data_IF_796429401241
#
_entry.id   IF_796429401241
#
_cell.length_a   1.000
_cell.length_b   1.000
_cell.length_c   1.000
_cell.angle_alpha   90.00
_cell.angle_beta   90.00
_cell.angle_gamma   90.00
#
_symmetry.space_group_name_H-M   'P 1'
#
loop_
_entity.id
_entity.type
_entity.pdbx_description
1 polymer ?
#
# COMPACT_ATOMS: atom_id res chain seq x y z
N UNK A 1 -42.19 -7.17 37.70
CA UNK A 1 -41.01 -7.54 36.21
C UNK A 1 -40.64 -6.21 36.39
N UNK A 2 -38.69 -6.67 37.02
CA UNK A 2 -37.86 -5.53 36.10
C UNK A 2 -37.23 -5.68 34.57
N UNK A 3 -37.91 -4.57 33.84
CA UNK A 3 -36.90 -5.15 32.81
C UNK A 3 -35.20 -4.49 32.82
N UNK A 4 -34.59 -5.74 32.19
CA UNK A 4 -33.21 -5.58 32.17
C UNK A 4 -32.63 -4.54 32.04
N UNK A 5 -31.86 -3.13 32.18
CA UNK A 5 -31.12 -2.27 31.64
C UNK A 5 -30.02 -2.57 30.28
N UNK A 6 -30.55 -2.37 29.42
CA UNK A 6 -29.77 -2.71 28.48
C UNK A 6 -28.17 -2.09 28.57
N UNK A 7 -27.17 -2.09 29.10
CA UNK A 7 -25.75 -1.30 29.33
C UNK A 7 -25.73 -1.39 27.85
N UNK A 8 -25.64 0.25 27.55
CA UNK A 8 -25.00 0.54 26.44
C UNK A 8 -23.57 0.63 26.75
N UNK A 9 -22.78 -0.18 25.54
CA UNK A 9 -21.84 -0.28 25.07
C UNK A 9 -20.72 0.57 25.84
N UNK A 10 -19.56 0.59 26.69
CA UNK A 10 -18.71 1.90 26.20
C UNK A 10 -18.58 2.48 25.38
N UNK A 11 -18.72 3.87 25.35
CA UNK A 11 -18.31 4.54 23.74
C UNK A 11 -17.33 4.36 22.72
N UNK A 12 -17.59 3.36 21.42
CA UNK A 12 -16.06 2.68 21.07
C UNK A 12 -15.24 4.36 20.62
N UNK A 13 -14.03 4.46 21.16
CA UNK A 13 -13.39 5.41 21.06
C UNK A 13 -12.04 5.38 19.82
N UNK A 14 -12.55 3.90 19.05
CA UNK A 14 -11.58 3.40 17.90
C UNK A 14 -11.52 4.66 16.69
N UNK A 15 -10.59 4.82 16.46
CA UNK A 15 -10.53 5.53 14.85
C UNK A 15 -10.33 4.58 14.00
N UNK A 16 -10.34 3.64 13.58
CA UNK A 16 -10.31 2.27 12.61
C UNK A 16 -10.46 1.38 12.86
N UNK A 17 -11.15 0.62 11.34
CA UNK A 17 -12.42 -0.29 11.42
C UNK A 17 -11.12 -1.64 11.83
N UNK A 18 -12.18 -2.72 12.84
CA UNK A 18 -10.98 -4.44 12.85
C UNK A 18 -11.93 -5.28 11.63
N UNK A 19 -11.14 -5.66 11.54
CA UNK A 19 -11.43 -7.28 10.74
C UNK A 19 -11.45 -8.62 11.59
N UNK A 20 -12.42 -9.43 11.80
CA UNK A 20 -11.74 -10.33 12.58
C UNK A 20 -11.49 -11.31 11.45
N UNK A 21 -10.65 -12.06 11.86
CA UNK A 21 -9.60 -12.88 10.83
C UNK A 21 -8.80 -13.66 11.64
N UNK A 22 -8.96 -15.01 11.63
CA UNK A 22 -7.95 -16.05 11.68
C UNK A 22 -6.77 -16.87 11.10
N UNK A 23 -5.91 -16.29 11.08
CA UNK A 23 -4.93 -16.53 10.81
C UNK A 23 -3.62 -16.61 11.40
N UNK A 24 -2.53 -17.40 11.11
CA UNK A 24 -1.20 -17.83 11.82
C UNK A 24 -0.50 -16.60 11.78
N UNK A 25 0.35 -16.33 12.57
CA UNK A 25 1.23 -14.90 12.65
C UNK A 25 2.39 -15.74 12.90
N UNK A 26 3.51 -14.66 12.21
CA UNK A 26 4.60 -14.99 13.32
C UNK A 26 4.86 -13.46 14.17
N UNK A 27 5.32 -13.64 15.22
CA UNK A 27 5.87 -12.93 15.88
C UNK A 27 7.37 -12.79 16.78
N UNK A 28 7.96 -12.14 16.14
CA UNK A 28 9.48 -12.06 16.70
C UNK A 28 9.59 -11.22 17.75
N UNK A 29 10.29 -11.39 19.30
CA UNK A 29 10.18 -11.02 20.22
C UNK A 29 11.78 -10.41 20.11
N UNK A 30 11.83 -9.41 20.64
CA UNK A 30 13.79 -8.98 21.23
C UNK A 30 14.43 -9.95 22.01
N UNK A 31 15.53 -10.40 21.48
CA UNK A 31 16.32 -11.47 22.25
C UNK A 31 15.70 -13.07 22.15
N UNK A 32 14.90 -13.35 21.74
CA UNK A 32 14.63 -14.91 20.58
C UNK A 32 14.83 -14.67 19.42
N UNK A 33 15.94 -15.58 19.38
CA UNK A 33 16.14 -16.31 18.21
C UNK A 33 15.29 -16.89 17.08
N UNK A 34 13.81 -17.66 17.32
CA UNK A 34 12.90 -18.18 16.63
C UNK A 34 11.52 -17.33 16.55
N UNK A 35 11.01 -17.25 15.88
CA UNK A 35 9.82 -16.46 15.66
C UNK A 35 8.60 -17.32 16.66
N UNK A 36 8.17 -17.01 17.59
CA UNK A 36 6.72 -17.22 17.88
C UNK A 36 5.88 -17.69 17.46
N UNK A 37 4.97 -18.34 16.89
CA UNK A 37 3.76 -18.49 15.84
C UNK A 37 2.56 -18.07 16.92
N UNK A 38 1.59 -17.06 16.30
CA UNK A 38 0.21 -16.74 16.85
C UNK A 38 -0.84 -17.03 16.32
N UNK A 39 -1.69 -16.68 17.01
CA UNK A 39 -3.17 -16.54 15.56
C UNK A 39 -3.62 -15.29 15.67
N UNK A 40 -4.16 -14.68 14.99
CA UNK A 40 -4.40 -13.80 14.73
C UNK A 40 -6.25 -14.08 14.89
N UNK A 41 -6.74 -12.59 15.93
CA UNK A 41 -7.74 -12.74 16.30
C UNK A 41 -8.55 -11.52 15.46
N UNK A 42 -8.12 -10.65 15.58
CA UNK A 42 -8.57 -9.18 14.57
C UNK A 42 -7.28 -8.60 14.06
N UNK A 43 -7.61 -7.80 13.19
CA UNK A 43 -6.21 -7.11 12.22
C UNK A 43 -7.64 -5.49 12.16
N UNK A 44 -6.25 -4.50 11.92
CA UNK A 44 -6.72 -3.33 11.25
C UNK A 44 -5.97 -2.74 10.63
N UNK A 45 -6.00 -1.33 9.54
CA UNK A 45 -5.26 -0.68 9.57
C UNK A 45 -3.96 -0.32 10.60
N UNK A 46 -4.21 -0.39 11.77
CA UNK A 46 -3.00 0.81 12.77
C UNK A 46 -2.92 -0.57 13.81
N UNK A 47 -3.38 -1.74 13.55
CA UNK A 47 -3.05 -2.25 14.80
C UNK A 47 -3.29 -4.30 14.84
N UNK A 48 -3.03 -5.19 15.33
CA UNK A 48 -3.49 -6.11 15.50
C UNK A 48 -4.01 -7.00 17.12
N UNK A 49 -4.79 -8.02 16.94
CA UNK A 49 -5.15 -8.72 18.01
C UNK A 49 -4.59 -10.08 17.80
N UNK A 50 -3.69 -10.79 18.83
CA UNK A 50 -3.53 -11.80 18.62
C UNK A 50 -3.51 -13.09 19.82
N UNK A 51 -4.10 -14.07 19.69
CA UNK A 51 -3.27 -15.41 20.54
C UNK A 51 -2.23 -15.68 20.73
N UNK A 52 -1.14 -15.81 21.38
CA UNK A 52 -0.07 -17.04 21.80
C UNK A 52 -0.18 -17.65 22.91
N UNK A 53 0.55 -19.09 22.74
CA UNK A 53 0.28 -19.62 24.11
C UNK A 53 1.38 -19.85 25.11
N UNK A 54 2.52 -18.59 25.27
CA UNK A 54 3.19 -17.92 25.89
C UNK A 54 3.00 -16.55 26.18
N UNK A 55 3.25 -16.25 27.82
CA UNK A 55 3.37 -15.30 28.03
C UNK A 55 4.70 -14.24 27.13
N UNK A 56 4.27 -12.62 27.10
CA UNK A 56 5.05 -12.04 26.56
C UNK A 56 6.44 -12.19 27.78
N UNK A 57 7.27 -11.86 27.63
CA UNK A 57 9.02 -11.46 28.12
C UNK A 57 8.93 -9.95 28.39
N UNK A 58 9.16 -9.51 29.90
CA UNK A 58 9.04 -8.35 30.35
C UNK A 58 9.39 -6.36 30.29
N UNK A 59 10.48 -7.16 29.16
CA UNK A 59 11.02 -6.46 27.94
C UNK A 59 10.88 -6.80 27.00
N UNK A 60 9.82 -6.47 25.85
CA UNK A 60 9.59 -7.08 24.05
C UNK A 60 9.14 -6.09 23.36
N UNK A 61 9.37 -4.83 23.83
CA UNK A 61 9.48 -3.65 22.78
C UNK A 61 10.51 -2.99 21.72
N UNK A 62 10.74 -2.77 20.37
CA UNK A 62 9.83 -3.02 19.59
C UNK A 62 9.47 -4.36 19.44
N UNK A 63 8.56 -5.37 19.11
CA UNK A 63 8.18 -6.42 18.53
C UNK A 63 7.68 -6.24 17.30
N UNK A 64 8.47 -7.29 16.48
CA UNK A 64 7.71 -7.58 14.94
C UNK A 64 6.38 -8.67 14.81
N UNK A 65 5.71 -8.07 13.59
CA UNK A 65 4.89 -9.20 13.66
C UNK A 65 4.90 -9.11 12.03
N UNK A 66 4.15 -10.58 12.12
CA UNK A 66 4.87 -10.75 9.71
C UNK A 66 3.56 -11.78 10.15
N UNK A 67 2.62 -11.15 8.84
CA UNK A 67 1.53 -11.55 8.55
C UNK A 67 1.94 -12.47 7.23
N UNK A 68 1.33 -13.74 6.82
CA UNK A 68 1.20 -14.21 5.68
C UNK A 68 0.66 -13.03 4.54
N UNK A 69 1.44 -12.95 3.35
CA UNK A 69 1.16 -12.75 2.33
C UNK A 69 0.97 -13.51 0.90
N UNK A 70 0.80 -13.18 -0.20
CA UNK A 70 0.64 -14.24 -1.41
C UNK A 70 1.82 -14.72 -2.00
N UNK A 71 2.24 -15.98 -2.20
CA UNK A 71 3.29 -16.91 -2.72
C UNK A 71 4.37 -16.56 -2.05
N UNK A 72 4.19 -16.86 -0.84
CA UNK A 72 5.41 -17.08 0.35
C UNK A 72 5.37 -15.16 0.29
N UNK A 73 5.19 -14.44 0.32
CA UNK A 73 5.57 -13.15 0.76
C UNK A 73 5.18 -13.02 2.27
N UNK A 74 5.31 -11.50 2.34
CA UNK A 74 5.06 -11.19 4.12
C UNK A 74 4.83 -9.40 4.45
N UNK A 75 3.80 -9.72 5.10
CA UNK A 75 3.84 -8.29 5.13
C UNK A 75 4.14 -8.30 6.82
N UNK A 76 5.30 -7.02 6.99
CA UNK A 76 6.21 -6.74 8.14
C UNK A 76 5.57 -5.59 8.87
N UNK A 77 5.03 -5.66 10.05
CA UNK A 77 5.17 -4.50 10.72
C UNK A 77 5.93 -4.10 12.25
N UNK A 78 7.01 -3.24 12.77
CA UNK A 78 7.28 -2.87 13.92
C UNK A 78 6.04 -2.79 14.65
N UNK A 79 5.90 -2.95 15.81
CA UNK A 79 4.60 -2.85 16.47
C UNK A 79 4.78 -2.85 18.48
N UNK A 80 4.34 -2.16 18.74
CA UNK A 80 4.73 -1.61 20.42
C UNK A 80 3.43 -2.62 21.12
N UNK A 81 3.43 -2.67 22.31
CA UNK A 81 2.21 -3.26 23.22
C UNK A 81 1.81 -2.42 23.58
N UNK A 82 -0.01 -2.95 23.71
CA UNK A 82 -0.40 -2.02 23.78
C UNK A 82 -1.07 -2.36 25.22
N UNK A 83 -1.52 -4.01 25.42
CA UNK A 83 -2.12 -5.12 26.45
C UNK A 83 -1.38 -6.34 26.46
N UNK A 84 -1.97 -6.70 27.24
CA UNK A 84 -1.54 -8.69 27.34
C UNK A 84 -2.54 -8.56 28.46
N UNK A 85 -3.52 -10.16 27.73
CA UNK A 85 -3.89 -10.54 29.15
C UNK A 85 -3.82 -12.03 29.21
N UNK A 86 -4.19 -12.83 30.48
CA UNK A 86 -3.94 -14.16 30.29
C UNK A 86 -5.51 -14.55 30.14
N UNK A 87 -5.68 -15.30 29.26
CA UNK A 87 -7.28 -16.18 28.76
C UNK A 87 -7.18 -17.54 29.90
N UNK A 88 -8.67 -18.06 30.23
CA UNK A 88 -9.41 -19.45 30.72
C UNK A 88 -8.32 -20.60 30.67
N UNK A 89 -7.98 -20.24 29.23
CA UNK A 89 -7.37 -21.47 28.24
C UNK A 89 -5.85 -21.57 28.62
N UNK A 90 -5.29 -21.03 29.55
CA UNK A 90 -3.57 -20.76 29.67
C UNK A 90 -3.00 -19.93 28.43
N UNK A 91 -3.41 -19.70 27.31
CA UNK A 91 -3.43 -18.52 26.26
C UNK A 91 -3.29 -16.90 26.87
N UNK A 92 -2.32 -16.35 25.95
CA UNK A 92 -2.11 -14.68 26.56
C UNK A 92 -2.80 -13.81 25.12
N UNK A 93 -4.37 -13.69 25.36
CA UNK A 93 -4.51 -12.29 24.52
C UNK A 93 -3.46 -10.61 24.24
N UNK A 94 -3.03 -10.30 23.19
CA UNK A 94 -1.94 -9.87 23.17
C UNK A 94 -2.66 -8.50 22.28
N UNK A 95 -2.80 -7.36 22.55
CA UNK A 95 -3.02 -6.18 21.47
C UNK A 95 -1.99 -5.31 21.08
N UNK A 96 -1.37 -5.31 19.87
CA UNK A 96 -0.56 -4.57 19.66
C UNK A 96 -1.34 -3.04 19.02
N UNK A 97 -0.09 -2.45 18.47
CA UNK A 97 -0.32 -0.85 17.62
C UNK A 97 1.21 -1.01 16.56
N UNK A 98 0.81 -0.96 15.27
CA UNK A 98 1.69 -0.93 13.94
C UNK A 98 2.33 0.76 14.34
N UNK A 99 4.07 0.81 14.98
CA UNK A 99 4.69 1.83 15.05
C UNK A 99 5.30 2.03 13.49
N UNK A 100 5.57 1.12 12.99
CA UNK A 100 6.11 1.12 11.65
C UNK A 100 6.16 -0.31 10.55
N UNK A 101 5.95 0.57 9.83
CA UNK A 101 5.77 -0.47 8.13
C UNK A 101 6.74 0.07 6.87
N UNK A 102 7.14 -0.73 6.47
CA UNK A 102 7.93 -0.45 4.95
C UNK A 102 6.34 0.18 4.37
N UNK A 103 6.86 0.78 3.18
CA UNK A 103 5.79 1.49 2.31
C UNK A 103 5.02 0.57 1.38
N UNK A 104 5.76 -0.70 1.07
CA UNK A 104 5.62 -2.00 0.63
C UNK A 104 4.52 -2.97 1.53
N UNK A 105 4.94 -2.99 2.80
CA UNK A 105 3.73 -3.58 3.80
C UNK A 105 2.75 -3.28 3.60
N UNK A 106 3.07 -1.76 4.08
CA UNK A 106 1.75 -0.69 4.15
C UNK A 106 0.75 -1.29 2.82
N UNK A 107 1.20 -0.87 1.77
CA UNK A 107 0.39 -1.06 0.76
C UNK A 107 -0.07 -2.49 0.24
N UNK A 108 0.49 -4.01 0.48
CA UNK A 108 -0.01 -4.72 0.98
C UNK A 108 -0.95 -5.27 2.14
N UNK A 109 -0.92 -4.45 3.05
CA UNK A 109 -1.90 -4.57 4.31
C UNK A 109 -3.09 -3.62 3.93
N UNK A 110 -2.87 -2.67 3.60
CA UNK A 110 -4.32 -2.10 2.80
C UNK A 110 -5.49 -3.25 1.79
N UNK A 111 -4.47 -3.34 0.60
CA UNK A 111 -4.91 -4.83 -0.11
C UNK A 111 -5.89 -5.89 1.24
N UNK A 112 -4.96 -6.31 1.96
CA UNK A 112 -5.37 -7.39 2.79
C UNK A 112 -6.10 -6.91 3.27
N UNK A 113 -6.78 -5.78 3.74
CA UNK A 113 -7.81 -5.34 4.77
C UNK A 113 -9.05 -5.44 3.67
N UNK A 114 -9.05 -5.00 2.45
CA UNK A 114 -9.72 -4.65 1.80
C UNK A 114 -10.44 -6.05 0.86
N UNK A 115 -9.24 -6.55 1.11
CA UNK A 115 -9.95 -8.46 0.77
C UNK A 115 -10.68 -8.84 1.65
N UNK A 116 -10.49 -8.76 2.67
CA UNK A 116 -11.31 -9.46 4.01
C UNK A 116 -12.46 -8.48 4.20
N UNK A 117 -12.32 -7.35 3.70
CA UNK A 117 -13.56 -6.45 4.44
C UNK A 117 -14.92 -6.90 3.17
N UNK A 118 -14.38 -7.25 2.05
CA UNK A 118 -15.09 -7.12 0.92
C UNK A 118 -15.73 -8.90 0.80
N UNK A 119 -15.47 -9.62 1.80
CA UNK A 119 -15.89 -11.20 2.09
C UNK A 119 -16.97 -11.36 2.77
N UNK A 120 -17.31 -10.05 3.60
CA UNK A 120 -18.23 -9.86 4.46
C UNK A 120 -19.89 -9.17 3.74
N UNK A 121 -20.91 -10.02 3.56
CA UNK A 121 -22.19 -9.88 3.98
C UNK A 121 -22.67 -8.11 3.60
N UNK A 122 -23.06 -7.58 2.94
CA UNK A 122 -23.46 -6.30 2.76
C UNK A 122 -23.34 -5.08 3.76
N UNK A 123 -22.94 -4.08 2.82
CA UNK A 123 -23.71 -3.05 2.84
C UNK A 123 -22.79 -2.18 1.76
N UNK A 124 -24.15 -1.12 1.03
CA UNK A 124 -23.82 -0.14 0.25
C UNK A 124 -23.13 1.06 0.61
N UNK A 125 -22.41 1.58 -0.45
CA UNK A 125 -21.41 2.63 -0.97
C UNK A 125 -20.16 3.07 -1.17
N UNK A 126 -19.85 3.42 -2.73
CA UNK A 126 -18.59 3.68 -2.88
C UNK A 126 -17.87 5.18 -2.33
N UNK A 127 -17.18 5.95 -3.26
CA UNK A 127 -15.40 5.25 -3.43
C UNK A 127 -14.84 5.55 -2.01
N UNK A 128 -13.86 4.50 -1.98
CA UNK A 128 -13.22 4.25 -1.02
C UNK A 128 -13.36 4.14 1.04
N UNK A 129 -13.64 3.19 1.37
CA UNK A 129 -12.08 2.31 2.08
C UNK A 129 -12.19 3.46 3.26
N UNK A 130 -12.99 3.09 4.17
CA UNK A 130 -13.59 3.23 5.76
C UNK A 130 -12.62 2.49 6.74
N UNK A 131 -11.19 2.20 6.23
CA UNK A 131 -10.52 1.41 7.27
C UNK A 131 -9.40 2.89 8.06
N UNK A 132 -9.42 3.81 7.62
CA UNK A 132 -8.88 4.70 8.44
C UNK A 132 -9.39 6.47 7.81
N UNK A 133 -8.84 7.22 8.85
CA UNK A 133 -9.33 8.49 8.30
C UNK A 133 -7.90 9.10 7.47
N UNK A 134 -8.34 9.92 6.28
CA UNK A 134 -7.72 10.15 5.52
C UNK A 134 -7.53 11.64 5.02
N UNK A 135 -6.26 12.41 5.66
CA UNK A 135 -5.95 13.39 5.67
C UNK A 135 -5.30 14.01 3.90
N UNK A 136 -5.97 14.68 2.99
CA UNK A 136 -5.76 14.71 1.42
C UNK A 136 -5.12 16.31 1.29
N UNK A 137 -3.95 16.51 1.11
CA UNK A 137 -3.20 17.93 0.44
C UNK A 137 -2.56 17.97 -0.96
N UNK A 138 -3.48 18.90 -1.21
CA UNK A 138 -3.15 19.19 -2.77
C UNK A 138 -1.71 20.13 -2.94
N UNK A 139 -1.25 19.88 -4.24
CA UNK A 139 -0.13 20.76 -3.92
C UNK A 139 -0.33 21.81 -4.80
N UNK A 140 -0.10 22.87 -5.05
CA UNK A 140 -0.29 23.99 -6.04
C UNK A 140 0.90 24.11 -7.23
N UNK A 141 1.73 24.04 -6.99
CA UNK A 141 3.37 24.51 -7.67
C UNK A 141 4.43 23.21 -7.19
N UNK A 142 5.55 23.08 -7.87
CA UNK A 142 6.16 22.36 -7.81
C UNK A 142 7.26 22.69 -6.75
N UNK A 143 7.30 23.83 -6.26
CA UNK A 143 8.71 24.55 -4.87
C UNK A 143 7.85 24.18 -3.80
N UNK A 144 6.31 23.98 -3.43
CA UNK A 144 5.71 23.67 -2.62
C UNK A 144 5.65 21.84 -2.47
N UNK A 145 5.63 21.19 -3.44
CA UNK A 145 6.02 19.76 -3.40
C UNK A 145 7.77 19.58 -2.75
N UNK A 146 8.08 20.62 -3.81
CA UNK A 146 9.79 20.56 -2.88
C UNK A 146 9.74 20.60 -1.31
N UNK A 147 9.46 21.37 -0.74
CA UNK A 147 9.56 21.69 0.85
C UNK A 147 8.79 20.67 0.98
N UNK A 148 7.86 19.84 1.19
CA UNK A 148 6.88 19.08 1.11
C UNK A 148 7.66 17.66 1.44
N UNK A 149 8.52 17.62 0.44
CA UNK A 149 9.12 16.24 0.03
C UNK A 149 10.22 16.15 1.60
N UNK A 150 11.13 17.50 1.14
CA UNK A 150 12.10 17.70 1.94
C UNK A 150 11.36 17.76 3.49
N UNK A 151 10.20 17.94 3.96
CA UNK A 151 9.87 17.37 5.31
C UNK A 151 9.39 16.19 5.89
N UNK A 152 9.14 15.19 4.56
CA UNK A 152 8.97 13.85 4.56
C UNK A 152 9.94 13.21 4.62
N UNK A 153 11.30 14.20 3.90
CA UNK A 153 12.57 12.94 4.63
C UNK A 153 12.94 13.69 5.62
N UNK A 154 12.84 14.21 6.54
CA UNK A 154 12.83 14.88 7.91
C UNK A 154 11.65 13.46 9.11
N UNK A 155 11.08 13.41 8.06
CA UNK A 155 10.53 12.41 8.93
C UNK A 155 9.33 12.90 9.94
N UNK A 156 8.93 14.01 9.56
CA UNK A 156 7.59 15.10 9.94
C UNK A 156 6.88 16.16 8.83
N UNK A 157 6.01 16.34 9.46
CA UNK A 157 4.91 17.12 8.06
C UNK A 157 4.23 18.01 8.93
N UNK A 158 4.13 19.24 8.74
CA UNK A 158 3.10 20.17 9.04
C UNK A 158 2.36 20.51 8.58
N UNK A 159 0.79 20.69 8.78
CA UNK A 159 -0.15 21.02 7.99
C UNK A 159 -1.46 21.79 8.88
N UNK A 160 -2.04 22.75 8.46
CA UNK A 160 -3.22 23.39 9.06
C UNK A 160 -4.58 22.65 8.21
N UNK A 161 -5.34 22.78 9.23
CA UNK A 161 -6.66 22.19 8.91
C UNK A 161 -7.60 22.48 9.20
N UNK A 162 -8.87 22.49 9.31
CA UNK A 162 -10.51 22.86 9.50
C UNK A 162 -10.66 21.95 10.56
N UNK A 163 -10.06 20.82 10.37
CA UNK A 163 -10.82 19.38 11.01
C UNK A 163 -10.10 19.27 12.18
N UNK A 164 -10.81 18.78 13.65
CA UNK A 164 -9.79 18.21 14.99
C UNK A 164 -9.56 16.57 14.32
N UNK A 165 -8.32 16.39 15.10
CA UNK A 165 -7.93 15.13 14.84
C UNK A 165 -6.76 14.93 16.12
N UNK A 166 -7.28 13.84 16.56
CA UNK A 166 -6.59 13.77 17.52
C UNK A 166 -5.26 13.20 18.07
N UNK A 167 -4.02 13.68 19.77
CA UNK A 167 -2.82 13.15 19.54
C UNK A 167 -2.74 11.33 19.59
N UNK A 168 -1.87 10.72 19.04
CA UNK A 168 -1.24 9.82 18.51
C UNK A 168 -2.82 9.13 17.82
N UNK A 169 -3.57 9.97 16.80
CA UNK A 169 -4.60 8.99 15.80
C UNK A 169 -3.18 8.70 14.66
N UNK A 170 -3.34 7.73 13.99
CA UNK A 170 -2.81 7.21 12.71
C UNK A 170 -3.75 7.14 11.76
N UNK A 171 -3.22 8.12 10.49
CA UNK A 171 -3.95 8.73 9.93
C UNK A 171 -3.46 8.67 8.48
N UNK A 172 -4.22 8.36 7.51
CA UNK A 172 -3.61 8.37 6.03
C UNK A 172 -3.15 9.62 5.28
N UNK A 173 -1.88 10.59 5.12
CA UNK A 173 -1.90 11.22 4.24
C UNK A 173 -1.60 11.35 2.92
N UNK A 174 -2.51 11.92 2.24
CA UNK A 174 -2.59 11.52 0.69
C UNK A 174 -2.07 12.77 -0.06
N UNK A 175 -1.16 13.15 -0.82
CA UNK A 175 -0.10 14.10 -1.71
C UNK A 175 -1.18 13.93 -2.65
N UNK A 176 -2.12 14.61 -3.54
CA UNK A 176 -2.50 14.74 -4.39
C UNK A 176 -1.27 15.68 -5.25
N UNK A 177 -0.46 15.14 -5.97
CA UNK A 177 0.63 16.02 -7.31
C UNK A 177 -0.90 16.69 -8.15
N UNK A 178 0.43 17.44 -9.08
CA UNK A 178 -0.09 18.42 -9.97
C UNK A 178 -0.24 16.96 -10.92
N UNK A 179 -0.48 17.82 -12.27
CA UNK A 179 -1.39 16.60 -13.60
C UNK A 179 -0.27 15.61 -13.78
N UNK A 180 1.26 15.25 -13.24
CA UNK A 180 2.28 14.78 -14.21
C UNK A 180 3.01 13.98 -12.87
N UNK A 181 2.74 14.42 -11.84
CA UNK A 181 3.49 13.75 -10.54
C UNK A 181 1.93 12.82 -10.18
N UNK A 182 3.04 11.69 -9.77
CA UNK A 182 2.15 10.30 -9.00
C UNK A 182 1.73 11.19 -7.79
N UNK A 183 0.56 10.66 -6.77
CA UNK A 183 -0.16 10.49 -5.99
C UNK A 183 0.78 10.20 -4.64
N UNK A 184 1.04 10.44 -3.86
CA UNK A 184 1.98 10.16 -2.19
C UNK A 184 1.18 9.82 -1.21
N UNK A 185 1.22 8.28 -1.31
CA UNK A 185 0.42 7.79 0.19
C UNK A 185 1.07 7.70 0.94
N UNK A 186 0.85 7.99 2.54
CA UNK A 186 1.62 7.86 3.28
C UNK A 186 1.11 7.99 5.01
N UNK A 187 1.58 6.76 5.97
CA UNK A 187 0.98 6.49 7.18
C UNK A 187 1.73 7.95 7.58
N UNK A 188 1.25 8.34 8.40
CA UNK A 188 1.50 9.36 9.64
C UNK A 188 0.60 9.11 10.73
N UNK A 189 1.32 9.92 11.91
CA UNK A 189 0.33 9.85 13.38
C UNK A 189 0.52 11.30 13.57
N UNK A 190 -0.53 11.88 14.47
CA UNK A 190 -0.64 13.10 14.92
C UNK A 190 0.09 13.59 16.15
N UNK A 191 1.24 14.34 16.26
CA UNK A 191 2.39 13.82 17.56
C UNK A 191 1.34 15.72 18.03
N UNK A 192 1.15 16.40 17.39
CA UNK A 192 0.98 17.80 17.60
C UNK A 192 -0.41 18.10 17.42
N UNK A 193 -0.99 19.19 18.35
CA UNK A 193 -2.51 19.87 17.54
C UNK A 193 -2.51 21.17 18.19
N UNK A 194 -2.50 21.89 17.61
CA UNK A 194 -2.56 23.72 18.05
C UNK A 194 -3.61 24.25 17.48
N UNK A 195 -4.46 24.93 17.71
CA UNK A 195 -5.33 26.02 17.13
C UNK A 195 -4.42 27.22 17.14
N UNK A 196 -4.77 27.58 15.38
CA UNK A 196 -4.28 28.51 14.79
C UNK A 196 -5.17 29.38 14.71
N UNK A 197 -4.54 30.47 14.45
CA UNK A 197 -5.93 31.89 13.75
C UNK A 197 -4.93 32.26 12.79
N UNK A 198 -5.86 32.60 11.83
CA UNK A 198 -4.64 32.69 10.27
C UNK A 198 -6.02 34.23 9.94
N UNK A 199 -4.89 35.20 10.09
CA UNK A 199 -6.06 36.52 9.45
C UNK A 199 -6.79 35.87 8.28
N UNK A 200 -8.40 36.31 8.01
CA UNK A 200 -8.97 35.92 6.94
C UNK A 200 -10.20 34.97 7.04
N UNK A 201 -9.78 33.86 8.36
CA UNK A 201 -10.29 32.61 8.47
C UNK A 201 -11.05 32.58 10.21
N UNK A 202 -10.97 33.96 10.21
CA UNK A 202 -11.21 34.05 11.85
C UNK A 202 -12.76 33.24 11.91
N UNK A 203 -13.48 33.26 10.97
CA UNK A 203 -14.59 32.17 10.96
C UNK A 203 -14.76 30.80 11.28
N UNK A 204 -13.28 30.41 11.17
CA UNK A 204 -13.48 29.22 10.94
C UNK A 204 -12.64 28.38 12.07
N UNK A 205 -12.64 27.06 13.02
CA UNK A 205 -11.31 26.47 13.64
C UNK A 205 -10.34 26.11 12.98
N UNK A 206 -9.44 26.77 12.89
CA UNK A 206 -8.07 26.54 12.28
C UNK A 206 -7.17 25.16 13.66
N UNK A 207 -6.66 24.21 13.00
CA UNK A 207 -5.58 23.21 13.52
C UNK A 207 -4.81 23.15 12.38
N UNK A 208 -3.25 23.18 13.60
CA UNK A 208 -1.98 23.27 12.96
C UNK A 208 -2.05 21.40 13.60
N UNK A 209 -1.52 21.04 12.28
CA UNK A 209 -0.73 19.65 12.93
C UNK A 209 0.45 19.66 12.57
N UNK A 210 1.17 18.42 13.61
CA UNK A 210 2.44 18.19 13.35
C UNK A 210 2.23 16.78 13.34
N UNK A 211 2.89 16.25 12.04
CA UNK A 211 2.21 14.83 11.62
C UNK A 211 4.05 14.10 11.84
N UNK A 212 3.54 12.79 12.48
CA UNK A 212 5.28 11.79 12.31
C UNK A 212 5.26 10.58 11.29
N UNK A 213 5.59 10.68 9.97
CA UNK A 213 5.83 9.43 9.54
C UNK A 213 6.40 7.72 10.25
N UNK A 214 5.01 6.88 10.16
CA UNK A 214 5.08 5.88 10.77
C UNK A 214 5.42 4.58 9.66
N UNK A 215 7.33 4.94 9.38
CA UNK A 215 7.76 4.27 8.19
C UNK A 215 8.99 4.64 8.34
N UNK A 216 9.90 3.60 8.30
CA UNK A 216 11.68 3.90 8.17
C UNK A 216 12.37 5.02 7.25
N UNK A 217 12.93 5.75 8.52
CA UNK A 217 13.60 7.24 7.95
C UNK A 217 13.85 7.01 6.35
N UNK A 218 14.97 5.46 6.10
CA UNK A 218 16.08 5.56 5.14
C UNK A 218 15.03 5.07 3.83
N UNK A 219 13.50 4.55 3.90
CA UNK A 219 12.59 4.41 3.25
C UNK A 219 11.79 6.09 2.55
N UNK A 220 11.58 6.70 3.55
CA UNK A 220 10.90 8.14 2.79
C UNK A 220 12.64 9.21 2.66
N UNK A 221 13.35 8.92 3.06
CA UNK A 221 14.68 9.83 2.47
C UNK A 221 14.57 9.46 0.74
N UNK A 222 15.16 7.83 0.99
CA UNK A 222 15.25 7.14 -0.60
C UNK A 222 13.75 7.96 -1.49
N UNK A 223 12.71 7.76 -0.66
CA UNK A 223 11.40 8.50 -1.62
C UNK A 223 11.22 9.61 -1.93
N UNK A 224 11.62 10.37 -1.01
CA UNK A 224 11.84 11.87 -1.21
C UNK A 224 12.72 12.53 -2.56
N UNK A 225 14.27 11.65 -2.27
CA UNK A 225 14.95 12.07 -3.58
C UNK A 225 14.63 11.68 -4.64
N UNK A 226 13.89 10.47 -5.00
CA UNK A 226 13.74 9.79 -5.97
C UNK A 226 12.28 11.13 -7.07
N UNK A 227 11.60 11.47 -5.81
CA UNK A 227 10.53 12.41 -6.76
C UNK A 227 11.44 13.94 -6.68
N UNK A 228 11.83 14.28 -5.79
CA UNK A 228 12.67 15.36 -5.96
C UNK A 228 13.65 15.55 -7.42
N UNK A 229 14.24 14.44 -7.77
CA UNK A 229 14.55 13.97 -8.71
C UNK A 229 13.73 14.17 -10.07
N UNK A 230 12.80 14.15 -10.15
CA UNK A 230 11.74 13.93 -10.93
C UNK A 230 10.93 15.61 -11.49
N UNK A 231 11.53 16.36 -10.36
CA UNK A 231 11.31 17.96 -10.38
C UNK A 231 11.57 18.63 -11.38
N UNK A 232 10.88 19.84 -12.62
CA UNK A 232 11.54 20.32 -13.30
C UNK A 232 12.29 21.10 -12.45
N UNK A 233 14.05 20.89 -12.70
CA UNK A 233 14.44 22.35 -12.08
C UNK A 233 14.20 23.79 -13.20
N UNK A 234 13.80 24.66 -12.16
CA UNK A 234 13.01 25.84 -13.03
C UNK A 234 14.29 26.26 -13.62
N UNK A 235 14.29 26.32 -15.38
CA UNK A 235 15.25 26.63 -16.41
C UNK A 235 16.33 25.83 -16.71
N UNK A 236 16.11 24.82 -17.96
CA UNK A 236 16.24 25.50 -19.33
C UNK A 236 15.86 24.14 -19.86
N UNK A 237 15.21 24.84 -20.79
CA UNK A 237 15.00 23.93 -22.25
C UNK A 237 15.82 22.68 -22.34
N UNK A 238 16.12 21.69 -22.46
CA UNK A 238 16.77 20.40 -22.95
C UNK A 238 16.39 19.33 -22.65
N UNK A 239 15.48 18.46 -23.74
CA UNK A 239 15.21 17.07 -23.64
C UNK A 239 16.37 16.52 -23.06
N UNK A 240 16.26 15.25 -22.82
CA UNK A 240 16.31 13.72 -22.64
C UNK A 240 15.70 12.82 -21.37
N UNK A 241 15.52 11.72 -22.45
CA UNK A 241 15.53 10.22 -21.53
C UNK A 241 14.57 10.04 -20.55
N UNK A 242 13.28 9.59 -21.10
CA UNK A 242 12.63 9.01 -20.05
C UNK A 242 13.03 7.38 -19.29
N UNK A 243 13.52 6.39 -18.84
CA UNK A 243 13.65 5.40 -18.42
C UNK A 243 14.39 4.61 -17.07
N UNK A 244 13.60 5.93 -15.81
CA UNK A 244 13.99 5.49 -14.73
C UNK A 244 13.17 6.03 -13.87
N UNK A 245 11.77 5.33 -13.49
CA UNK A 245 10.45 5.09 -12.66
C UNK A 245 10.55 4.35 -11.80
N UNK A 246 10.85 4.12 -10.68
CA UNK A 246 10.56 3.00 -9.81
C UNK A 246 9.04 2.92 -9.84
N UNK A 247 8.54 1.63 -9.85
CA UNK A 247 6.75 1.04 -9.87
C UNK A 247 6.15 1.19 -8.90
N UNK A 248 6.77 1.75 -7.57
CA UNK A 248 5.40 1.91 -6.57
C UNK A 248 4.88 3.07 -6.35
N UNK A 249 5.68 3.94 -6.94
CA UNK A 249 4.95 5.34 -6.95
C UNK A 249 4.41 5.84 -7.73
N UNK A 250 3.84 4.51 -9.04
CA UNK A 250 2.55 4.17 -9.99
C UNK A 250 1.03 4.01 -9.36
N UNK A 251 1.38 3.48 -8.38
CA UNK A 251 0.01 2.87 -7.63
C UNK A 251 -0.89 3.78 -6.85
N UNK A 252 -1.06 5.22 -7.42
CA UNK A 252 -1.78 6.18 -6.81
C UNK A 252 -3.05 6.82 -7.55
N UNK A 253 -3.44 6.33 -8.66
CA UNK A 253 -4.41 7.21 -9.37
C UNK A 253 -5.35 6.33 -9.45
N UNK A 254 -6.89 7.16 -9.22
CA UNK A 254 -7.70 6.60 -9.56
C UNK A 254 -8.19 6.78 -11.16
N UNK A 255 -9.20 6.18 -11.82
CA UNK A 255 -9.49 6.76 -13.51
C UNK A 255 -10.54 8.06 -13.01
N UNK A 256 -10.05 9.52 -13.70
CA UNK A 256 -11.13 10.40 -13.51
C UNK A 256 -11.08 11.00 -15.05
N UNK A 257 -12.29 10.05 -15.53
CA UNK A 257 -13.34 11.46 -16.15
C UNK A 257 -12.56 11.67 -17.67
N UNK A 258 -13.41 10.85 -18.54
CA UNK A 258 -13.14 11.61 -19.86
C UNK A 258 -14.01 12.22 -20.19
N UNK A 259 -13.88 14.01 -20.47
CA UNK A 259 -14.26 15.18 -21.29
C UNK A 259 -14.54 14.94 -22.73
N UNK A 260 -15.34 14.62 -23.50
CA UNK A 260 -15.71 14.94 -24.93
C UNK A 260 -14.56 15.50 -25.90
N UNK A 261 -14.36 15.10 -27.07
CA UNK A 261 -14.22 15.37 -28.15
C UNK A 261 -14.13 14.50 -29.46
N UNK A 262 -15.57 15.10 -30.44
CA UNK A 262 -15.98 14.51 -31.76
C UNK A 262 -14.89 14.27 -32.44
N UNK A 263 -14.49 13.07 -33.03
CA UNK A 263 -14.37 12.88 -34.84
C UNK A 263 -14.65 11.75 -34.84
N UNK A 264 -15.58 11.07 -35.42
CA UNK A 264 -15.81 10.14 -36.75
C UNK A 264 -15.01 10.27 -37.76
N UNK A 265 -14.78 8.79 -38.12
CA UNK A 265 -15.52 8.40 -39.08
C UNK A 265 -15.55 6.51 -38.92
N UNK A 266 -16.69 6.08 -39.56
CA UNK A 266 -17.13 5.08 -40.45
C UNK A 266 -16.87 3.54 -39.83
N UNK A 267 -17.83 2.58 -40.13
CA UNK A 267 -17.41 1.43 -39.73
C UNK A 267 -16.67 0.67 -40.99
N UNK A 268 -15.80 -0.60 -40.59
CA UNK A 268 -15.43 -1.72 -41.16
C UNK A 268 -15.20 -2.75 -40.59
N UNK A 269 -16.73 -3.24 -40.06
CA UNK A 269 -17.06 -4.58 -38.85
C UNK A 269 -16.50 -5.71 -39.77
N UNK A 270 -14.88 -5.62 -39.46
CA UNK A 270 -14.25 -7.29 -38.96
C UNK A 270 -14.05 -7.39 -37.50
N UNK A 271 -15.01 -7.98 -36.34
CA UNK A 271 -14.85 -7.57 -35.13
C UNK A 271 -13.43 -8.70 -34.57
N UNK A 272 -12.24 -8.38 -35.39
CA UNK A 272 -11.19 -9.10 -34.57
C UNK A 272 -11.36 -8.84 -33.00
N UNK A 273 -11.82 -9.60 -32.43
CA UNK A 273 -11.80 -9.61 -31.09
C UNK A 273 -10.74 -9.44 -30.20
N UNK A 274 -10.33 -7.47 -29.87
CA UNK A 274 -8.81 -7.62 -29.81
C UNK A 274 -8.80 -8.18 -27.90
N UNK A 275 -7.75 -8.40 -27.96
CA UNK A 275 -7.60 -9.24 -26.57
C UNK A 275 -7.05 -8.26 -25.61
N UNK A 276 -7.23 -7.95 -24.24
CA UNK A 276 -7.22 -7.39 -23.44
C UNK A 276 -5.77 -6.59 -23.13
N UNK A 277 -4.69 -7.59 -23.55
CA UNK A 277 -3.58 -6.83 -23.30
C UNK A 277 -3.03 -5.94 -24.96
N UNK A 278 -4.00 -6.03 -25.87
CA UNK A 278 -3.58 -5.00 -26.62
C UNK A 278 -4.58 -4.08 -26.59
N UNK A 279 -5.30 -3.81 -26.18
CA UNK A 279 -6.70 -2.75 -25.69
C UNK A 279 -6.09 -1.87 -24.56
N UNK A 280 -5.75 -2.79 -23.53
CA UNK A 280 -5.78 -1.93 -22.42
C UNK A 280 -4.27 -2.02 -21.93
N UNK A 281 -3.28 -2.68 -21.94
CA UNK A 281 -2.19 -2.76 -21.73
C UNK A 281 -0.90 -2.85 -22.74
N UNK A 282 -1.31 -2.16 -24.18
CA UNK A 282 -0.08 -2.41 -25.27
C UNK A 282 1.49 -1.97 -25.08
N UNK A 283 1.27 -1.12 -23.98
CA UNK A 283 3.08 -1.35 -23.11
C UNK A 283 3.38 -2.93 -22.76
N UNK A 284 2.60 -3.60 -22.22
CA UNK A 284 3.08 -4.63 -21.44
C UNK A 284 4.05 -5.64 -22.98
N UNK A 285 2.71 -5.91 -23.47
CA UNK A 285 2.39 -6.49 -25.17
C UNK A 285 3.91 -5.71 -25.86
N UNK A 286 4.02 -4.82 -26.08
CA UNK A 286 5.68 -3.83 -26.40
C UNK A 286 6.55 -4.27 -25.55
N UNK A 287 6.98 -4.54 -23.64
CA UNK A 287 7.98 -4.89 -23.57
C UNK A 287 8.05 -6.39 -23.41
N UNK A 288 7.20 -7.13 -23.60
CA UNK A 288 7.49 -8.98 -23.75
C UNK A 288 7.92 -9.02 -25.38
N UNK A 289 7.73 -8.45 -26.81
CA UNK A 289 7.92 -8.29 -27.98
C UNK A 289 9.11 -7.90 -28.29
N UNK A 290 9.82 -7.50 -27.54
CA UNK A 290 11.41 -6.68 -26.97
C UNK A 290 12.58 -8.35 -26.89
N UNK A 291 11.57 -9.22 -26.41
CA UNK A 291 12.53 -10.24 -26.22
C UNK A 291 12.13 -11.20 -26.79
N UNK A 292 11.14 -11.36 -27.82
CA UNK A 292 10.73 -12.72 -28.70
C UNK A 292 11.71 -13.06 -29.20
N UNK A 293 11.53 -14.32 -29.00
CA UNK A 293 12.07 -15.39 -29.58
C UNK A 293 13.74 -15.75 -28.64
N UNK A 294 13.84 -14.91 -27.43
CA UNK A 294 15.03 -15.05 -26.89
C UNK A 294 14.64 -16.00 -25.39
N UNK A 295 14.74 -17.21 -25.24
CA UNK A 295 14.33 -17.49 -24.16
C UNK A 295 14.81 -16.92 -22.88
N UNK A 296 15.83 -16.41 -22.48
CA UNK A 296 16.75 -15.76 -21.54
C UNK A 296 16.38 -14.48 -20.93
N UNK A 297 16.17 -13.68 -22.86
CA UNK A 297 15.67 -12.19 -22.55
C UNK A 297 14.27 -12.22 -22.20
N UNK A 298 13.55 -12.82 -22.76
CA UNK A 298 12.12 -12.94 -22.74
C UNK A 298 11.87 -13.65 -21.23
N UNK A 299 12.21 -14.49 -20.70
CA UNK A 299 12.21 -14.68 -18.98
C UNK A 299 12.25 -13.72 -18.29
N UNK A 300 13.80 -12.49 -18.48
CA UNK A 300 13.96 -11.89 -17.29
C UNK A 300 12.73 -10.24 -17.88
N UNK A 301 12.58 -10.19 -19.09
CA UNK A 301 11.43 -9.07 -19.35
C UNK A 301 10.09 -9.89 -18.58
N UNK A 302 9.75 -11.22 -18.74
CA UNK A 302 8.44 -11.46 -18.24
C UNK A 302 8.74 -11.49 -16.54
N UNK A 303 9.64 -11.78 -16.21
CA UNK A 303 10.35 -11.47 -14.31
C UNK A 303 10.09 -10.21 -14.35
N UNK A 304 10.27 -9.04 -15.19
CA UNK A 304 9.91 -7.62 -14.79
C UNK A 304 8.77 -7.19 -14.72
N UNK A 305 8.19 -8.08 -15.64
CA UNK A 305 6.21 -7.49 -15.88
C UNK A 305 5.97 -7.94 -14.48
N UNK A 306 6.53 -9.44 -14.39
CA UNK A 306 5.14 -10.23 -13.27
C UNK A 306 6.34 -9.55 -11.50
N UNK A 307 6.96 -9.67 -11.72
CA UNK A 307 7.80 -9.33 -10.32
C UNK A 307 8.58 -7.98 -10.58
N UNK A 308 8.94 -7.37 -10.92
CA UNK A 308 9.20 -6.36 -11.52
C UNK A 308 8.42 -5.02 -11.78
N UNK A 309 8.99 -3.68 -11.99
CA UNK A 309 8.89 -2.17 -11.86
C UNK A 309 7.70 -2.05 -13.13
N UNK A 310 7.19 -3.04 -13.64
CA UNK A 310 6.32 -2.88 -14.67
C UNK A 310 5.09 -3.35 -14.43
N UNK A 311 4.98 -4.12 -13.70
CA UNK A 311 3.57 -4.70 -13.23
C UNK A 311 2.54 -3.45 -13.01
N UNK A 312 1.01 -3.94 -13.80
CA UNK A 312 0.46 -3.10 -13.09
C UNK A 312 -0.10 -3.10 -11.69
N UNK A 313 -0.63 -1.82 -11.11
CA UNK A 313 -0.74 -1.14 -9.89
C UNK A 313 -1.47 -2.10 -8.78
N UNK A 314 -2.32 -3.07 -9.84
CA UNK A 314 -3.25 -3.93 -8.46
C UNK A 314 -2.98 -5.20 -8.58
N UNK A 315 -1.89 -5.68 -8.99
CA UNK A 315 -1.88 -6.63 -10.21
C UNK A 315 -2.19 -6.86 -11.41
N UNK A 316 -2.30 -7.75 -12.64
CA UNK A 316 -2.58 -8.23 -13.35
C UNK A 316 -4.46 -7.91 -12.99
N UNK A 317 -5.44 -7.65 -13.84
CA UNK A 317 -6.66 -8.12 -14.20
C UNK A 317 -6.54 -9.96 -14.82
N UNK A 318 -7.43 -10.80 -13.89
CA UNK A 318 -7.33 -12.15 -14.10
C UNK A 318 -7.71 -12.09 -15.49
N UNK A 319 -8.49 -11.95 -16.30
CA UNK A 319 -8.21 -11.50 -17.96
C UNK A 319 -6.65 -11.63 -18.53
N UNK A 320 -6.27 -10.18 -18.00
CA UNK A 320 -5.23 -9.89 -18.51
C UNK A 320 -3.58 -10.77 -18.28
N UNK A 321 -3.76 -11.06 -16.48
CA UNK A 321 -3.54 -12.50 -16.71
C UNK A 321 -2.78 -13.38 -17.09
N UNK A 322 -4.09 -14.27 -17.69
CA UNK A 322 -4.24 -14.76 -18.32
C UNK A 322 -3.80 -15.39 -19.67
N UNK A 323 -3.67 -14.11 -20.06
CA UNK A 323 -3.03 -13.77 -21.61
C UNK A 323 -1.60 -13.65 -21.45
N UNK A 324 -1.08 -13.29 -20.57
CA UNK A 324 0.70 -13.13 -19.91
C UNK A 324 1.07 -14.38 -19.88
N UNK A 325 0.41 -14.96 -19.18
CA UNK A 325 0.55 -16.34 -19.13
C UNK A 325 0.81 -17.40 -20.27
N UNK A 326 -0.17 -17.08 -21.35
CA UNK A 326 -0.75 -17.92 -22.40
C UNK A 326 0.50 -17.57 -23.03
N UNK A 327 1.00 -16.14 -23.13
CA UNK A 327 2.56 -15.64 -24.54
C UNK A 327 3.91 -16.49 -23.57
N UNK A 328 3.75 -16.32 -22.02
CA UNK A 328 4.76 -17.51 -22.15
C UNK A 328 4.72 -18.94 -22.09
N UNK A 329 3.63 -19.11 -21.84
CA UNK A 329 3.82 -20.54 -22.47
C UNK A 329 3.63 -20.97 -23.79
N UNK A 330 3.25 -19.80 -24.64
CA UNK A 330 3.58 -20.09 -25.80
C UNK A 330 4.88 -19.95 -26.62
N UNK A 331 5.52 -18.88 -26.05
CA UNK A 331 6.67 -18.99 -26.37
C UNK A 331 7.71 -19.97 -25.60
N UNK A 332 7.50 -20.27 -24.56
CA UNK A 332 8.34 -21.49 -23.63
C UNK A 332 8.37 -22.51 -24.62
N UNK A 333 7.41 -22.90 -25.43
CA UNK A 333 7.08 -24.43 -26.53
C UNK A 333 7.20 -23.65 -27.61
N UNK A 334 7.62 -22.44 -28.32
CA UNK A 334 8.24 -22.16 -29.32
C UNK A 334 9.59 -22.06 -29.44
N UNK A 335 10.33 -21.43 -28.15
CA UNK A 335 11.76 -21.22 -28.47
C UNK A 335 12.43 -22.25 -27.40
N UNK A 336 11.77 -22.53 -26.14
CA UNK A 336 12.09 -23.66 -24.98
C UNK A 336 12.33 -22.54 -24.23
N UNK A 337 12.72 -23.38 -22.68
CA UNK A 337 12.70 -22.88 -21.31
C UNK A 337 13.85 -22.00 -21.31
N UNK A 338 14.15 -21.17 -20.52
CA UNK A 338 15.19 -20.02 -20.24
C UNK A 338 16.52 -21.05 -19.04
N UNK A 339 18.01 -20.97 -19.29
CA UNK A 339 18.66 -21.92 -18.27
C UNK A 339 18.35 -21.44 -17.09
N UNK A 340 17.78 -20.68 -16.12
CA UNK A 340 17.35 -20.14 -15.09
C UNK A 340 16.47 -21.42 -14.77
N UNK A 341 15.68 -21.55 -15.53
CA UNK A 341 14.65 -22.72 -15.50
C UNK A 341 15.20 -24.62 -15.47
N UNK A 342 15.82 -24.40 -16.28
CA UNK A 342 16.34 -25.76 -17.09
C UNK A 342 17.40 -26.02 -15.37
N UNK A 343 17.77 -26.00 -14.85
CA UNK A 343 18.61 -26.10 -13.42
C UNK A 343 17.70 -26.77 -12.15
N UNK A 344 17.00 -27.72 -11.95
CA UNK A 344 16.32 -28.17 -10.91
C UNK A 344 16.85 -28.05 -9.28
N UNK A 345 17.93 -27.71 -9.03
CA UNK A 345 18.54 -27.43 -7.92
C UNK A 345 18.38 -25.88 -7.16
N UNK A 346 17.54 -24.75 -8.69
CA UNK A 346 17.57 -23.77 -7.80
C UNK A 346 16.22 -23.66 -8.02
N UNK A 347 15.40 -24.28 -6.96
CA UNK A 347 13.90 -23.53 -6.84
C UNK A 347 12.55 -23.28 -8.27
N UNK A 348 13.45 -24.40 -9.55
CA UNK A 348 12.25 -23.66 -10.60
C UNK A 348 10.98 -25.13 -10.44
N UNK A 349 9.83 -25.03 -10.62
CA UNK A 349 8.66 -25.80 -10.93
C UNK A 349 9.14 -26.97 -11.45
N UNK A 350 8.60 -28.39 -10.74
CA UNK A 350 8.49 -29.45 -11.79
C UNK A 350 7.59 -29.06 -13.01
N UNK A 351 7.81 -29.59 -13.97
CA UNK A 351 6.69 -29.40 -15.18
C UNK A 351 4.98 -30.40 -14.71
#
# INVERSE_FOLDING_TARGET
>A
MQQPVTESSPHDRRTQARIRVQIPIKVILPGVAEPVTALNEDISWGGALFAMAEPLPQQTEPLRIVLPWKRDEQITADARLLRARPLENGRYLVAVRFVSLSPRSQSRLERLLKMLGAGGTQAHGGPSDGLVRELEVTVNDAEDLRRMLLQIAEGHYSVTVFDAYELDQSIRLSIAGTKDLPGIRLRTRVVKVEKSHTKGFEWADLHTLTLEFEHPRKSLKALASLLLGQLPETQDDSYLCFSEIPSWVRTAAPPLGKSSGDSQPCPVSGSTQRCVLETDFPEALNHLTAGWGDPDAFHELFQSLVMGDHGQPGGWPENAWEEIEFLQNLHDRSYGLPRARQNPLKGGRLA
#
